data_IF_718945726732
#
_entry.id   IF_718945726732
#
_cell.length_a   1.000
_cell.length_b   1.000
_cell.length_c   1.000
_cell.angle_alpha   90.00
_cell.angle_beta   90.00
_cell.angle_gamma   90.00
#
_symmetry.space_group_name_H-M   'P 1'
#
loop_
_entity.id
_entity.type
_entity.pdbx_description
1 polymer ?
#
# COMPACT_ATOMS: atom_id res chain seq x y z
N UNK A 1 2.74 -20.78 -8.35
CA UNK A 1 1.43 -19.70 -8.73
C UNK A 1 0.38 -20.83 -7.49
N UNK A 2 0.35 -20.40 -6.14
CA UNK A 2 -0.48 -21.61 -5.39
C UNK A 2 -1.91 -20.90 -5.70
N UNK A 3 -2.73 -22.08 -5.71
CA UNK A 3 -3.89 -21.27 -5.65
C UNK A 3 -4.55 -21.10 -4.08
N UNK A 4 -4.35 -19.73 -4.04
CA UNK A 4 -5.23 -19.17 -3.15
C UNK A 4 -6.38 -19.38 -2.92
N UNK A 5 -7.09 -20.43 -2.16
CA UNK A 5 -8.60 -20.14 -1.29
C UNK A 5 -9.18 -18.85 -1.37
N UNK A 6 -10.67 -18.64 -1.57
CA UNK A 6 -10.96 -17.59 -1.25
C UNK A 6 -11.15 -17.28 0.46
N UNK A 7 -10.85 -18.34 0.84
CA UNK A 7 -10.51 -17.88 2.49
C UNK A 7 -9.51 -18.48 2.73
N UNK A 8 -8.42 -17.66 2.52
CA UNK A 8 -7.17 -18.26 3.52
C UNK A 8 -6.81 -17.52 4.41
N UNK A 9 -6.04 -18.42 6.21
CA UNK A 9 -6.19 -18.09 6.90
C UNK A 9 -5.44 -16.69 7.44
N UNK A 10 -4.32 -16.98 6.26
CA UNK A 10 -3.49 -15.61 6.56
C UNK A 10 -4.08 -14.52 5.84
N UNK A 11 -5.00 -14.26 5.58
CA UNK A 11 -5.99 -13.22 5.32
C UNK A 11 -6.73 -12.77 6.52
N UNK A 12 -6.97 -13.54 7.51
CA UNK A 12 -7.09 -12.99 9.11
C UNK A 12 -5.72 -11.79 10.11
N UNK A 13 -4.77 -12.12 9.76
CA UNK A 13 -3.75 -11.63 10.10
C UNK A 13 -4.05 -10.19 10.48
N UNK A 14 -4.69 -9.20 9.91
CA UNK A 14 -5.35 -8.04 9.55
C UNK A 14 -6.12 -8.03 11.04
N UNK A 15 -6.68 -8.95 11.72
CA UNK A 15 -7.85 -9.20 12.68
C UNK A 15 -6.39 -8.41 13.71
N UNK A 16 -5.65 -8.93 14.37
CA UNK A 16 -4.00 -8.54 15.32
C UNK A 16 -4.63 -7.24 15.06
N UNK A 17 -4.43 -6.79 13.85
CA UNK A 17 -4.02 -4.87 13.46
C UNK A 17 -4.93 -4.77 14.18
N UNK A 18 -6.52 -4.89 13.65
CA UNK A 18 -7.44 -3.78 14.08
C UNK A 18 -8.12 -3.82 15.63
N UNK A 19 -7.43 -5.10 16.15
CA UNK A 19 -7.01 -5.19 18.04
C UNK A 19 -6.03 -3.94 18.38
N UNK A 20 -4.96 -4.09 17.62
CA UNK A 20 -4.09 -2.80 17.96
C UNK A 20 -4.71 -1.68 18.13
N UNK A 21 -5.65 -1.64 16.84
CA UNK A 21 -5.48 0.05 16.99
C UNK A 21 -6.88 0.25 17.69
N UNK A 22 -7.55 -0.91 18.39
CA UNK A 22 -8.57 -0.73 19.04
C UNK A 22 -8.19 -0.38 20.45
N UNK A 23 -7.21 -1.15 20.80
CA UNK A 23 -6.37 -0.65 22.25
C UNK A 23 -5.51 0.66 22.22
N UNK A 24 -4.85 1.04 21.38
CA UNK A 24 -4.10 1.99 21.28
C UNK A 24 -4.91 3.44 20.96
N UNK A 25 -5.83 3.30 20.16
CA UNK A 25 -6.97 4.67 19.49
C UNK A 25 -5.98 5.55 19.25
N UNK A 26 -4.68 5.62 17.95
CA UNK A 26 -4.16 6.47 17.46
C UNK A 26 -5.21 7.68 16.72
N UNK A 27 -4.51 8.47 17.15
CA UNK A 27 -5.42 9.91 16.43
C UNK A 27 -5.90 9.79 14.87
N UNK A 28 -4.70 9.12 13.98
CA UNK A 28 -4.10 8.88 12.72
C UNK A 28 -4.07 7.42 12.58
N UNK A 29 -4.56 6.80 11.76
CA UNK A 29 -3.70 5.30 11.26
C UNK A 29 -3.21 5.22 9.62
N UNK A 30 -2.67 4.78 9.13
CA UNK A 30 -2.38 4.80 8.01
C UNK A 30 -1.85 2.51 7.76
N UNK A 31 -2.63 2.12 7.09
CA UNK A 31 -2.87 0.79 6.30
C UNK A 31 -2.28 0.41 5.04
N UNK A 32 -1.20 -0.01 4.68
CA UNK A 32 -1.00 -0.50 3.32
C UNK A 32 -1.03 -1.72 2.73
N UNK A 33 -1.38 -2.19 1.90
CA UNK A 33 -1.82 -3.92 0.81
C UNK A 33 -1.69 -3.49 0.12
N UNK A 34 -1.53 -5.06 -0.37
CA UNK A 34 -1.91 -5.04 -2.15
C UNK A 34 -3.45 -4.66 -2.81
N UNK A 35 -3.27 -4.14 -3.94
CA UNK A 35 -4.86 -4.14 -4.17
C UNK A 35 -5.81 -4.60 -4.03
N UNK A 36 -5.88 -5.99 -4.18
CA UNK A 36 -6.83 -7.29 -4.17
C UNK A 36 -7.26 -7.25 -2.67
N UNK A 37 -6.65 -6.47 -1.83
CA UNK A 37 -7.38 -6.60 -0.60
C UNK A 37 -8.41 -5.64 -0.17
N UNK A 38 -8.67 -5.31 -1.02
CA UNK A 38 -10.26 -4.73 -1.49
C UNK A 38 -11.35 -5.62 -1.67
N UNK A 39 -11.22 -6.44 -2.27
CA UNK A 39 -12.32 -7.44 -2.52
C UNK A 39 -12.14 -8.95 -1.03
N UNK A 40 -11.34 -9.22 -0.70
CA UNK A 40 -10.78 -9.99 0.57
C UNK A 40 -12.08 -10.27 1.31
N UNK A 41 -12.30 -11.56 1.47
CA UNK A 41 -13.20 -11.95 2.60
C UNK A 41 -12.34 -12.37 3.23
N UNK A 42 -12.60 -12.30 4.74
CA UNK A 42 -12.16 -13.22 5.77
C UNK A 42 -13.68 -13.31 6.41
N UNK A 43 -13.49 -14.88 7.62
CA UNK A 43 -14.04 -14.89 8.75
C UNK A 43 -14.08 -14.47 10.02
N UNK A 44 -14.65 -13.49 10.16
CA UNK A 44 -14.86 -12.61 11.50
C UNK A 44 -15.24 -13.00 12.93
N UNK A 45 -15.20 -12.46 13.95
CA UNK A 45 -14.85 -12.81 15.16
C UNK A 45 -16.10 -13.99 15.48
N UNK A 46 -17.42 -13.69 14.63
CA UNK A 46 -18.16 -14.64 14.95
C UNK A 46 -18.64 -15.38 13.70
N UNK A 47 -16.83 -15.89 12.90
CA UNK A 47 -16.93 -16.99 12.21
C UNK A 47 -17.97 -17.07 10.93
N UNK A 48 -18.31 -15.25 10.70
CA UNK A 48 -19.33 -15.12 9.22
C UNK A 48 -18.09 -14.63 8.42
N UNK A 49 -18.41 -14.85 7.01
CA UNK A 49 -17.85 -14.14 6.27
C UNK A 49 -17.95 -12.96 5.75
N UNK A 50 -17.28 -11.92 5.83
CA UNK A 50 -16.75 -10.69 5.93
C UNK A 50 -15.78 -10.14 4.78
N UNK A 51 -16.23 -8.61 4.17
CA UNK A 51 -15.44 -8.24 3.54
C UNK A 51 -14.10 -7.25 4.64
N UNK A 52 -12.60 -7.26 4.35
CA UNK A 52 -12.15 -7.15 5.19
C UNK A 52 -12.28 -5.73 5.48
N UNK A 53 -12.24 -4.64 4.58
CA UNK A 53 -12.93 -3.46 5.16
C UNK A 53 -14.12 -3.00 5.63
N UNK A 54 -14.68 -4.01 5.83
CA UNK A 54 -15.65 -3.73 6.56
C UNK A 54 -16.13 -4.21 7.53
N UNK A 55 -15.08 -5.57 7.89
CA UNK A 55 -14.70 -5.69 9.56
C UNK A 55 -13.90 -4.16 9.93
N UNK A 56 -13.05 -3.75 9.47
CA UNK A 56 -12.38 -3.13 9.79
C UNK A 56 -12.99 -1.51 9.95
N UNK A 57 -14.09 -1.15 9.54
CA UNK A 57 -14.93 -0.04 9.54
C UNK A 57 -16.10 -0.67 10.27
N UNK A 58 -16.09 -1.48 10.61
CA UNK A 58 -17.56 -2.07 11.94
C UNK A 58 -16.62 -1.98 12.82
N UNK A 59 -15.38 -2.24 13.44
CA UNK A 59 -14.63 -2.51 14.62
C UNK A 59 -14.11 -0.98 15.02
N UNK A 60 -14.05 -0.05 14.15
CA UNK A 60 -13.47 1.01 14.36
C UNK A 60 -14.61 2.12 14.51
N UNK A 61 -15.46 1.72 14.09
CA UNK A 61 -16.64 3.48 13.94
C UNK A 61 -17.12 3.69 15.44
N UNK A 62 -17.49 2.41 16.50
CA UNK A 62 -17.84 2.94 17.26
C UNK A 62 -16.69 3.42 18.50
N UNK A 63 -15.53 3.89 17.79
CA UNK A 63 -14.21 4.39 18.60
C UNK A 63 -14.15 5.68 18.28
N UNK A 64 -15.02 6.43 17.03
CA UNK A 64 -15.23 7.48 15.95
C UNK A 64 -14.24 7.43 14.98
N UNK A 65 -13.62 6.55 14.85
CA UNK A 65 -12.73 6.73 13.78
C UNK A 65 -13.99 6.91 12.07
N UNK A 66 -13.42 8.04 11.26
CA UNK A 66 -13.81 8.27 9.95
C UNK A 66 -12.92 7.24 9.14
N UNK A 67 -12.88 6.55 7.97
CA UNK A 67 -11.90 5.82 7.62
C UNK A 67 -12.36 5.77 5.78
N UNK A 68 -11.19 6.04 5.48
CA UNK A 68 -11.10 6.17 4.05
C UNK A 68 -9.65 5.12 3.28
N UNK A 69 -10.58 4.13 2.21
CA UNK A 69 -9.78 3.66 1.39
C UNK A 69 -9.70 3.66 -0.19
N UNK A 70 -8.15 3.92 -0.96
CA UNK A 70 -8.10 3.85 -2.08
C UNK A 70 -7.27 3.19 -2.84
N UNK A 71 -7.07 2.55 -4.22
CA UNK A 71 -6.22 2.49 -4.58
C UNK A 71 -4.98 3.48 -5.25
N UNK A 72 -4.02 3.60 -4.54
CA UNK A 72 -2.99 4.80 -5.36
C UNK A 72 -2.35 3.87 -5.86
N UNK A 73 -1.95 4.41 -7.19
CA UNK A 73 -0.66 3.98 -8.29
C UNK A 73 0.52 5.07 -7.94
N UNK A 74 1.32 4.74 -7.51
CA UNK A 74 2.78 5.24 -6.80
C UNK A 74 3.45 6.40 -8.27
N UNK A 75 3.27 5.69 -9.12
CA UNK A 75 3.53 6.61 -10.57
C UNK A 75 2.79 8.08 -10.31
N UNK A 76 1.85 8.11 -9.52
CA UNK A 76 1.18 9.45 -9.90
C UNK A 76 1.84 10.54 -8.63
N UNK A 77 2.68 9.66 -7.78
CA UNK A 77 3.35 10.72 -6.82
C UNK A 77 4.78 10.57 -7.26
N UNK A 78 5.36 10.42 -8.53
CA UNK A 78 6.56 10.72 -8.88
C UNK A 78 7.45 9.55 -8.54
N UNK A 79 7.07 8.58 -7.99
CA UNK A 79 7.99 6.65 -7.94
C UNK A 79 7.93 6.98 -9.42
N UNK A 80 9.51 6.58 -9.34
CA UNK A 80 9.59 5.39 -11.11
C UNK A 80 8.99 4.13 -11.20
N UNK A 81 7.80 4.00 -10.78
CA UNK A 81 7.49 2.66 -10.70
C UNK A 81 5.53 2.49 -10.49
N UNK A 82 4.98 1.95 -11.75
CA UNK A 82 3.33 1.56 -11.49
C UNK A 82 3.34 0.27 -10.60
N UNK A 83 2.97 0.94 -9.34
CA UNK A 83 2.60 0.40 -8.23
C UNK A 83 1.10 0.49 -7.65
N UNK A 84 0.57 -0.28 -7.77
CA UNK A 84 -0.86 -0.06 -6.79
C UNK A 84 -1.18 -0.67 -5.63
N UNK A 85 -1.61 -0.18 -4.50
CA UNK A 85 -1.62 -0.46 -3.43
C UNK A 85 -2.54 0.40 -2.83
N UNK A 86 -3.65 -0.69 -2.17
CA UNK A 86 -4.79 -0.08 -1.18
C UNK A 86 -4.01 0.50 0.16
N UNK A 87 -4.37 2.16 0.33
CA UNK A 87 -3.95 3.00 1.56
C UNK A 87 -5.26 3.10 1.84
N UNK A 88 -5.29 2.84 3.04
CA UNK A 88 -6.67 2.57 4.41
C UNK A 88 -6.08 3.96 5.28
N UNK A 89 -6.68 5.13 4.82
CA UNK A 89 -6.22 6.49 6.07
C UNK A 89 -7.70 6.08 6.84
N UNK A 90 -7.70 6.22 8.67
CA UNK A 90 -8.22 6.78 9.65
C UNK A 90 -7.77 7.54 10.59
N UNK A 91 -8.49 8.48 10.63
CA UNK A 91 -8.92 9.63 12.08
C UNK A 91 -10.00 9.84 12.93
N UNK A 92 -9.49 9.78 13.98
CA UNK A 92 -10.57 9.95 15.03
C UNK A 92 -10.54 11.62 15.43
N UNK A 93 -9.73 12.37 15.21
CA UNK A 93 -9.51 13.89 15.50
C UNK A 93 -11.10 14.24 14.97
N UNK A 94 -11.41 15.06 15.99
CA UNK A 94 -12.95 15.29 16.03
C UNK A 94 -13.14 17.01 14.91
N UNK A 95 -12.15 17.46 14.52
CA UNK A 95 -12.53 18.16 13.04
C UNK A 95 -12.21 17.60 11.80
N UNK A 96 -11.68 16.28 11.71
CA UNK A 96 -11.36 15.37 10.84
C UNK A 96 -12.88 14.89 10.45
N UNK A 97 -13.27 14.12 11.68
CA UNK A 97 -14.60 13.58 11.53
C UNK A 97 -16.02 14.24 10.95
N UNK A 98 -15.21 15.46 11.85
CA UNK A 98 -16.94 16.55 11.91
C UNK A 98 -16.83 16.93 9.53
N UNK A 99 -15.81 16.96 9.24
CA UNK A 99 -15.51 17.27 8.15
C UNK A 99 -16.14 16.03 6.93
N UNK A 100 -15.53 14.97 7.65
CA UNK A 100 -14.89 13.83 6.51
C UNK A 100 -15.99 12.52 7.71
N UNK A 101 -17.07 12.69 7.93
CA UNK A 101 -18.06 11.49 8.34
C UNK A 101 -17.96 10.27 8.33
N UNK A 102 -18.35 9.16 9.24
CA UNK A 102 -18.00 7.88 8.85
C UNK A 102 -18.84 7.52 7.84
N UNK A 103 -18.43 6.84 6.88
CA UNK A 103 -19.33 5.93 5.54
C UNK A 103 -19.31 4.68 5.96
N UNK A 104 -20.54 4.37 5.28
CA UNK A 104 -21.20 3.05 5.24
C UNK A 104 -19.76 2.03 4.90
N UNK A 105 -19.73 2.62 3.32
CA UNK A 105 -18.81 1.69 2.33
C UNK A 105 -17.13 2.67 2.56
N UNK A 106 -16.34 2.33 3.22
CA UNK A 106 -14.78 2.83 3.24
C UNK A 106 -14.54 2.80 2.03
N UNK A 107 -14.32 2.11 0.76
CA UNK A 107 -13.97 2.02 -0.27
C UNK A 107 -14.25 2.47 -0.98
N UNK A 108 -13.76 2.85 -2.18
CA UNK A 108 -14.12 4.13 -3.04
C UNK A 108 -13.27 4.36 -4.06
N UNK A 109 -13.77 4.18 -5.55
CA UNK A 109 -12.92 4.00 -7.02
C UNK A 109 -12.56 5.63 -7.15
N UNK A 110 -12.95 6.91 -6.56
CA UNK A 110 -12.79 8.22 -6.64
C UNK A 110 -11.99 8.56 -5.57
N UNK A 111 -11.01 8.67 -6.04
CA UNK A 111 -10.08 9.22 -4.68
C UNK A 111 -10.92 10.07 -3.52
N UNK A 112 -10.45 9.74 -2.83
CA UNK A 112 -11.17 10.52 -1.53
C UNK A 112 -10.27 11.85 -0.62
N UNK A 113 -10.64 12.45 -0.31
CA UNK A 113 -9.95 13.74 0.02
C UNK A 113 -9.13 13.84 1.18
N UNK A 114 -8.64 12.58 1.96
CA UNK A 114 -8.06 12.79 3.00
C UNK A 114 -6.84 11.27 2.28
N UNK A 115 -6.85 11.60 1.06
CA UNK A 115 -5.74 10.82 0.17
C UNK A 115 -5.01 11.67 -0.38
N UNK A 116 -3.57 12.24 -0.85
CA UNK A 116 -3.23 12.72 -1.35
C UNK A 116 -3.61 12.90 -2.64
N UNK A 117 -2.97 14.18 -3.69
CA UNK A 117 -3.45 14.03 -4.43
C UNK A 117 -2.32 13.85 -5.48
N UNK A 118 -2.69 13.54 -6.76
CA UNK A 118 -1.92 13.28 -7.70
C UNK A 118 -0.70 14.30 -8.42
N UNK A 119 0.25 13.83 -8.30
CA UNK A 119 1.63 15.10 -8.76
C UNK A 119 1.76 14.76 -10.17
N UNK A 120 2.22 14.00 -10.39
CA UNK A 120 1.96 13.37 -11.84
C UNK A 120 1.31 12.69 -12.76
N UNK A 121 1.30 12.88 -13.77
CA UNK A 121 0.36 11.96 -14.95
C UNK A 121 -0.29 12.80 -15.64
N UNK A 122 -0.77 12.45 -17.19
CA UNK A 122 -1.66 13.47 -17.70
C UNK A 122 -2.65 14.20 -17.09
N UNK A 123 -3.45 13.57 -16.19
CA UNK A 123 -4.44 14.87 -16.07
C UNK A 123 -3.74 16.15 -15.02
N UNK A 124 -2.57 16.08 -14.75
CA UNK A 124 -1.66 17.16 -14.11
C UNK A 124 -1.48 17.73 -14.85
N UNK A 125 -0.67 17.38 -15.89
CA UNK A 125 -0.03 18.06 -16.44
C UNK A 125 1.90 17.59 -16.21
N UNK A 126 2.01 16.95 -15.48
CA UNK A 126 3.47 16.39 -15.01
C UNK A 126 3.69 15.68 -15.43
N UNK A 127 5.32 15.05 -16.32
CA UNK A 127 5.02 14.11 -17.20
C UNK A 127 5.40 12.90 -15.84
N UNK A 128 5.10 11.48 -15.95
CA UNK A 128 5.54 10.41 -14.89
C UNK A 128 7.30 10.85 -15.12
N UNK A 129 7.61 10.23 -13.79
CA UNK A 129 9.02 9.88 -13.48
C UNK A 129 9.07 8.41 -13.97
N UNK A 130 10.47 8.54 -14.60
CA UNK A 130 10.77 7.19 -15.32
C UNK A 130 11.84 6.18 -14.55
N UNK A 131 12.13 5.22 -14.81
CA UNK A 131 13.52 4.76 -13.76
C UNK A 131 15.12 4.79 -14.60
N UNK A 132 14.98 5.40 -15.85
CA UNK A 132 15.53 6.39 -16.35
C UNK A 132 16.22 7.64 -15.89
N UNK A 133 15.10 8.20 -16.02
CA UNK A 133 15.21 9.62 -14.77
C UNK A 133 15.96 9.84 -13.76
N UNK A 134 15.76 8.64 -12.64
CA UNK A 134 16.37 8.67 -11.95
C UNK A 134 17.88 7.82 -11.62
N UNK A 135 18.05 6.32 -12.04
CA UNK A 135 19.20 6.09 -11.77
C UNK A 135 20.17 5.85 -13.56
N UNK A 136 19.26 6.71 -15.04
CA UNK A 136 20.32 6.19 -15.87
C UNK A 136 21.58 7.27 -15.83
N UNK A 137 21.68 8.25 -15.31
CA UNK A 137 22.82 9.00 -14.96
C UNK A 137 24.04 7.88 -14.31
N UNK A 138 23.54 6.65 -13.56
CA UNK A 138 24.65 5.65 -12.57
C UNK A 138 25.83 4.62 -13.90
N UNK A 139 26.56 4.39 -13.56
CA UNK A 139 27.24 3.93 -14.78
C UNK A 139 26.69 2.02 -14.59
N UNK A 140 27.13 1.75 -15.51
CA UNK A 140 26.84 -0.01 -14.99
C UNK A 140 27.35 -1.03 -14.46
N UNK A 141 27.19 -1.52 -13.76
CA UNK A 141 28.05 -2.91 -12.67
C UNK A 141 27.74 -4.02 -13.52
N UNK A 142 28.42 -4.76 -13.09
CA UNK A 142 28.60 -6.13 -13.91
C UNK A 142 28.81 -6.94 -12.21
N UNK A 143 28.14 -7.92 -11.78
CA UNK A 143 28.37 -8.95 -10.59
C UNK A 143 29.67 -9.64 -11.05
N UNK A 144 30.45 -9.75 -12.51
CA UNK A 144 31.50 -10.57 -12.27
C UNK A 144 32.82 -9.54 -12.05
N UNK A 145 32.69 -8.35 -12.59
CA UNK A 145 34.18 -7.40 -12.79
C UNK A 145 34.13 -6.14 -11.85
N UNK A 146 32.93 -5.93 -12.01
CA UNK A 146 32.33 -4.60 -10.95
C UNK A 146 31.03 -4.35 -10.23
N UNK A 147 31.33 -4.80 -8.97
CA UNK A 147 30.39 -4.80 -8.15
C UNK A 147 29.73 -3.80 -7.57
N UNK A 148 30.76 -2.74 -7.42
CA UNK A 148 30.86 -1.56 -6.46
C UNK A 148 30.86 -0.23 -7.29
N UNK A 149 29.85 0.70 -7.88
CA UNK A 149 30.27 1.96 -8.01
C UNK A 149 31.32 2.29 -7.27
N UNK A 150 32.22 2.88 -7.45
CA UNK A 150 33.89 4.15 -6.87
C UNK A 150 33.53 5.21 -6.56
N UNK A 151 31.95 5.58 -6.88
CA UNK A 151 31.30 6.86 -6.03
C UNK A 151 30.55 6.68 -5.22
N UNK A 152 29.55 6.12 -5.98
CA UNK A 152 28.24 5.72 -4.98
C UNK A 152 28.58 4.66 -4.46
N UNK A 153 28.98 3.76 -3.21
CA UNK A 153 29.23 2.45 -2.51
C UNK A 153 27.99 2.13 -2.46
N UNK A 154 26.58 2.78 -2.53
CA UNK A 154 25.25 2.02 -2.20
C UNK A 154 25.25 1.94 -3.82
N UNK A 155 25.44 1.80 -4.87
CA UNK A 155 25.56 1.86 -6.09
C UNK A 155 26.13 0.46 -5.86
N UNK A 156 25.40 -0.59 -5.46
CA UNK A 156 26.19 -1.97 -5.89
C UNK A 156 25.28 -3.01 -6.23
N UNK A 157 26.12 -4.35 -6.93
CA UNK A 157 25.22 -5.58 -7.24
C UNK A 157 26.00 -6.87 -6.74
N UNK A 158 25.36 -7.50 -6.18
CA UNK A 158 25.40 -9.14 -5.61
C UNK A 158 25.89 -9.20 -6.24
N UNK A 159 27.35 -10.44 -5.41
CA UNK A 159 27.87 -11.22 -6.47
C UNK A 159 27.50 -12.22 -6.49
N UNK A 160 26.79 -13.17 -7.36
CA UNK A 160 26.12 -14.04 -8.26
C UNK A 160 27.45 -15.24 -8.67
N UNK A 161 27.15 -16.18 -8.40
CA UNK A 161 27.81 -17.99 -8.47
C UNK A 161 27.21 -17.93 -10.01
N UNK A 162 27.81 -18.82 -10.73
CA UNK A 162 27.51 -19.05 -12.09
C UNK A 162 26.20 -19.56 -12.36
N UNK A 163 25.71 -20.42 -11.99
CA UNK A 163 24.23 -20.97 -11.60
C UNK A 163 23.19 -19.90 -12.12
N UNK A 164 23.28 -18.86 -11.15
CA UNK A 164 22.51 -17.98 -10.97
C UNK A 164 22.46 -16.70 -11.89
N UNK A 165 23.74 -16.64 -12.56
CA UNK A 165 23.48 -15.82 -13.97
C UNK A 165 22.72 -16.85 -14.74
N UNK A 166 22.76 -17.57 -15.06
CA UNK A 166 22.52 -18.63 -16.16
C UNK A 166 20.63 -18.64 -16.34
N UNK A 167 20.15 -17.63 -14.92
CA UNK A 167 18.74 -17.28 -15.31
C UNK A 167 18.77 -15.97 -15.15
N UNK A 168 19.00 -15.21 -15.65
CA UNK A 168 18.60 -13.89 -16.22
C UNK A 168 18.82 -14.28 -18.17
#
# INVERSE_FOLDING_TARGET
>A
NGTRSKVDDRNRLILPGITILEELKPDWFILENVKRMENTIIRNENNKSENILNCLARRLKPLGYSIRSNILDFSSYGVPHHRERLITIGSRIPKIVKQFPPRKKVFNKKLSELHPVPSHGKEVGTPLVTLRDVIGHLPPLDSRDRLIDSVDPYHSVPCWNKDQYLWM
#
